data_IF_235717338870
#
_entry.id   IF_235717338870
#
_cell.length_a   1.000
_cell.length_b   1.000
_cell.length_c   1.000
_cell.angle_alpha   90.00
_cell.angle_beta   90.00
_cell.angle_gamma   90.00
#
_symmetry.space_group_name_H-M   'P 1'
#
loop_
_entity.id
_entity.type
_entity.pdbx_description
1 polymer ?
#
# COMPACT_ATOMS: atom_id res chain seq x y z
N UNK A 1 14.99 18.19 -8.39
CA UNK A 1 14.94 19.17 -7.58
C UNK A 1 14.43 18.74 -5.97
N UNK A 2 15.31 18.98 -4.55
CA UNK A 2 15.54 18.42 -3.59
C UNK A 2 14.59 20.00 -3.27
N UNK A 3 13.13 19.43 -2.50
CA UNK A 3 12.12 20.36 -1.49
C UNK A 3 12.61 19.79 -0.54
N UNK A 4 13.59 20.93 -0.28
CA UNK A 4 14.25 20.81 1.51
C UNK A 4 12.80 21.58 2.22
N UNK A 5 12.42 20.58 3.06
CA UNK A 5 11.07 21.68 3.99
C UNK A 5 12.13 22.23 5.28
N UNK A 6 12.54 23.47 4.69
CA UNK A 6 13.01 24.84 5.48
C UNK A 6 12.34 25.47 6.29
N UNK A 7 11.66 26.05 5.93
CA UNK A 7 10.14 26.94 6.44
C UNK A 7 9.03 26.86 6.39
N UNK A 8 7.80 27.27 7.01
CA UNK A 8 7.01 26.96 6.70
C UNK A 8 5.67 27.17 5.82
N UNK A 9 6.36 27.93 4.55
CA UNK A 9 5.71 28.38 3.43
C UNK A 9 6.00 26.98 2.54
N UNK A 10 7.14 26.07 2.74
CA UNK A 10 7.56 24.64 2.25
C UNK A 10 6.49 23.63 2.36
N UNK A 11 5.89 23.82 3.73
CA UNK A 11 4.75 22.97 4.43
C UNK A 11 3.59 23.23 3.72
N UNK A 12 3.12 24.74 3.88
CA UNK A 12 1.96 25.26 3.38
C UNK A 12 1.77 24.55 1.11
N UNK A 13 2.79 24.88 1.00
CA UNK A 13 3.11 24.00 -0.83
C UNK A 13 2.90 22.67 -0.88
N UNK A 14 3.26 21.83 -0.15
CA UNK A 14 3.26 20.84 -0.05
C UNK A 14 1.83 20.34 0.45
N UNK A 15 1.10 20.95 1.15
CA UNK A 15 -0.39 20.57 1.41
C UNK A 15 -1.20 21.31 0.11
N UNK A 16 -1.13 22.22 -0.41
CA UNK A 16 -1.42 22.81 -1.65
C UNK A 16 -1.37 21.81 -2.82
N UNK A 17 -0.51 21.29 -3.27
CA UNK A 17 -0.07 20.51 -4.26
C UNK A 17 -0.57 19.15 -3.92
N UNK A 18 -1.10 18.34 -2.37
CA UNK A 18 -1.89 16.96 -2.15
C UNK A 18 -3.55 17.95 -2.37
N UNK A 19 -4.05 18.81 -2.38
CA UNK A 19 -5.12 19.32 -2.55
C UNK A 19 -6.07 19.76 -3.65
N UNK A 20 -4.69 19.98 -4.63
CA UNK A 20 -5.10 20.39 -6.20
C UNK A 20 -5.31 19.85 -6.82
N UNK A 21 -6.89 19.30 -7.06
CA UNK A 21 -7.15 18.39 -7.81
C UNK A 21 -6.96 18.94 -9.59
N UNK A 22 -7.00 17.85 -10.50
CA UNK A 22 -6.30 18.18 -12.02
C UNK A 22 -8.26 18.81 -12.54
N UNK A 23 -8.04 20.04 -12.92
CA UNK A 23 -9.30 21.01 -13.99
C UNK A 23 -9.98 21.89 -12.84
N UNK A 24 -9.68 22.04 -12.06
CA UNK A 24 -10.42 22.15 -10.68
C UNK A 24 -10.14 23.85 -10.14
N UNK A 25 -10.51 24.76 -10.51
CA UNK A 25 -10.04 26.03 -9.90
C UNK A 25 -10.68 25.70 -8.09
N UNK A 26 -9.57 26.71 -7.42
CA UNK A 26 -9.77 26.32 -5.97
C UNK A 26 -9.45 27.86 -5.64
N UNK A 27 -10.52 28.46 -4.79
CA UNK A 27 -10.77 29.70 -4.51
C UNK A 27 -9.42 29.83 -3.44
N UNK A 28 -8.91 30.90 -3.26
CA UNK A 28 -8.26 30.70 -2.09
C UNK A 28 -8.64 31.13 -0.47
N UNK A 29 -9.82 31.47 -0.26
CA UNK A 29 -10.28 32.06 1.13
C UNK A 29 -10.89 30.35 1.34
N UNK A 30 -11.22 29.50 0.53
CA UNK A 30 -11.35 27.86 0.43
C UNK A 30 -10.22 27.23 1.09
N UNK A 31 -9.20 27.69 0.11
CA UNK A 31 -7.94 27.22 0.16
C UNK A 31 -7.31 27.16 2.12
N UNK A 32 -7.63 28.28 2.72
CA UNK A 32 -7.04 28.95 3.57
C UNK A 32 -7.82 28.26 4.27
N UNK A 33 -9.63 28.42 4.20
CA UNK A 33 -10.71 27.79 5.72
C UNK A 33 -9.97 26.33 5.55
N UNK A 34 -9.65 25.67 4.32
CA UNK A 34 -9.37 24.15 4.45
C UNK A 34 -8.02 24.34 5.66
N UNK A 35 -6.89 25.07 5.03
CA UNK A 35 -5.80 24.86 6.19
C UNK A 35 -6.42 25.58 7.87
N UNK A 36 -7.13 26.21 7.77
CA UNK A 36 -7.54 26.97 9.49
C UNK A 36 -8.16 25.95 9.85
N UNK A 37 -9.06 24.74 9.09
CA UNK A 37 -9.72 23.99 9.58
C UNK A 37 -8.87 22.86 10.14
N UNK A 38 -7.96 22.48 9.30
CA UNK A 38 -6.64 21.53 9.86
C UNK A 38 -5.42 22.19 11.15
N UNK A 39 -5.59 23.30 11.05
CA UNK A 39 -5.29 24.16 12.50
C UNK A 39 -6.22 24.08 13.85
N UNK A 40 -7.16 24.00 13.56
CA UNK A 40 -8.60 23.73 14.69
C UNK A 40 -8.22 24.93 15.44
N UNK A 41 -8.10 26.09 15.01
CA UNK A 41 -7.95 27.17 15.57
C UNK A 41 -6.72 27.65 16.59
N UNK A 42 -5.83 27.12 16.65
CA UNK A 42 -4.71 27.08 17.67
C UNK A 42 -3.70 27.95 17.08
N UNK A 43 -3.35 27.33 15.75
CA UNK A 43 -2.30 28.31 14.84
C UNK A 43 -2.66 28.57 13.61
N UNK A 44 -3.59 30.34 13.35
CA UNK A 44 -4.10 31.00 12.33
C UNK A 44 -2.23 30.73 11.58
N UNK A 45 -2.35 30.28 10.01
CA UNK A 45 -1.58 30.63 9.37
C UNK A 45 -2.27 31.94 8.63
N UNK A 46 -1.10 32.96 8.52
CA UNK A 46 -1.79 33.88 8.37
C UNK A 46 -1.58 34.26 6.87
N UNK A 47 -2.90 35.37 6.32
CA UNK A 47 -2.49 35.64 4.93
C UNK A 47 -1.64 35.94 4.25
N UNK A 48 -0.57 36.87 5.02
CA UNK A 48 0.70 36.26 4.73
C UNK A 48 1.61 35.61 4.26
N UNK A 49 1.78 34.45 4.78
CA UNK A 49 2.12 33.43 4.87
C UNK A 49 1.42 32.54 3.61
N UNK A 50 0.39 32.25 3.91
CA UNK A 50 -0.47 31.97 2.29
C UNK A 50 0.16 32.75 1.23
N UNK A 51 0.13 33.64 1.10
CA UNK A 51 -0.18 34.59 0.18
C UNK A 51 1.46 34.67 -0.98
N UNK A 52 2.54 34.65 0.12
CA UNK A 52 3.91 34.31 0.27
C UNK A 52 4.46 32.63 -1.00
N UNK A 53 3.60 31.44 -0.22
CA UNK A 53 3.61 30.51 -0.43
C UNK A 53 3.17 30.44 -1.97
N UNK A 54 1.87 31.21 -2.28
CA UNK A 54 1.42 30.98 -3.36
C UNK A 54 2.05 32.11 -4.49
N UNK A 55 3.23 33.10 -4.31
CA UNK A 55 3.36 33.69 -5.05
C UNK A 55 4.55 32.79 -5.70
N UNK A 56 5.60 32.41 -4.65
CA UNK A 56 6.68 31.05 -4.48
C UNK A 56 6.43 30.24 -5.49
N UNK A 57 4.97 29.74 -5.46
CA UNK A 57 4.65 28.60 -6.05
C UNK A 57 4.13 29.02 -7.44
N UNK A 58 4.13 30.07 -8.05
CA UNK A 58 3.57 30.24 -9.15
C UNK A 58 4.86 30.99 -10.05
N UNK A 59 5.84 31.17 -8.78
CA UNK A 59 7.47 31.51 -9.84
C UNK A 59 7.93 30.42 -9.96
N UNK A 60 7.39 29.34 -9.11
CA UNK A 60 8.35 27.92 -9.62
C UNK A 60 7.31 27.37 -10.93
N UNK A 61 6.35 28.00 -11.46
CA UNK A 61 5.79 27.48 -11.95
C UNK A 61 4.84 26.21 -11.79
N UNK A 62 4.25 26.02 -10.50
CA UNK A 62 3.39 24.83 -9.77
C UNK A 62 2.40 25.32 -10.05
N UNK A 63 1.61 26.43 -9.69
CA UNK A 63 0.80 27.45 -10.09
C UNK A 63 0.22 28.10 -10.83
N UNK A 64 -0.65 28.19 -10.99
CA UNK A 64 -1.37 29.49 -11.96
C UNK A 64 -2.51 30.23 -11.23
N UNK A 65 -2.14 31.44 -11.22
CA UNK A 65 -3.24 32.24 -10.11
C UNK A 65 -3.81 33.18 -11.45
N UNK A 66 -5.23 33.14 -11.06
CA UNK A 66 -6.22 33.52 -12.15
C UNK A 66 -7.22 34.49 -10.59
N UNK A 67 -6.87 36.15 -10.42
CA UNK A 67 -7.17 36.52 -9.27
C UNK A 67 -7.67 35.89 -8.16
N UNK A 68 -8.25 35.46 -7.74
CA UNK A 68 -8.75 34.77 -6.45
C UNK A 68 -8.94 33.41 -6.86
N UNK A 69 -8.66 32.68 -7.89
CA UNK A 69 -8.87 31.33 -8.34
C UNK A 69 -7.35 30.51 -8.64
N UNK A 70 -6.74 29.54 -8.25
CA UNK A 70 -5.34 28.78 -8.40
C UNK A 70 -5.59 27.50 -8.99
N UNK A 71 -4.75 27.44 -10.25
CA UNK A 71 -5.40 26.16 -10.76
C UNK A 71 -3.64 25.97 -10.98
N UNK A 72 -4.00 24.19 -10.90
CA UNK A 72 -2.52 23.91 -10.89
C UNK A 72 -1.36 23.55 -12.00
N UNK A 73 -0.54 23.71 -12.80
CA UNK A 73 0.28 23.66 -13.76
C UNK A 73 0.33 22.17 -14.02
N UNK A 74 0.37 21.51 -15.35
CA UNK A 74 1.23 20.12 -15.59
C UNK A 74 2.60 19.75 -14.35
N UNK A 75 3.13 20.45 -14.32
CA UNK A 75 4.41 20.30 -13.34
C UNK A 75 3.60 20.42 -11.76
N UNK A 76 3.62 21.47 -11.68
CA UNK A 76 2.87 20.91 -10.35
C UNK A 76 1.81 20.01 -10.30
N UNK A 77 1.14 19.37 -11.20
CA UNK A 77 -0.18 18.37 -10.98
C UNK A 77 1.23 16.82 -10.70
N UNK A 78 2.14 16.95 -11.64
CA UNK A 78 3.27 15.34 -11.38
C UNK A 78 3.57 16.17 -9.87
N UNK A 79 4.28 16.62 -10.06
CA UNK A 79 5.05 16.91 -8.30
C UNK A 79 4.09 16.53 -7.47
N UNK A 80 2.88 16.90 -7.07
CA UNK A 80 1.82 16.56 -6.33
C UNK A 80 1.83 15.13 -6.25
N UNK A 81 1.36 14.07 -7.56
CA UNK A 81 1.43 12.75 -8.17
C UNK A 81 2.66 12.05 -6.94
N UNK A 82 3.91 12.77 -7.34
CA UNK A 82 5.08 12.10 -6.96
C UNK A 82 5.20 12.43 -5.35
N UNK A 83 4.35 13.22 -4.88
CA UNK A 83 4.47 13.72 -3.23
C UNK A 83 3.55 12.89 -2.58
N UNK A 84 1.92 12.70 -3.67
CA UNK A 84 1.19 11.56 -3.05
C UNK A 84 1.72 10.03 -3.06
N UNK A 85 2.46 9.65 -4.29
CA UNK A 85 3.01 8.60 -4.14
C UNK A 85 3.74 8.00 -3.05
N UNK A 86 5.12 9.08 -2.59
CA UNK A 86 6.20 8.85 -1.33
C UNK A 86 5.18 8.90 -0.39
N UNK A 87 4.40 9.58 0.06
CA UNK A 87 3.73 10.13 0.94
C UNK A 87 2.70 8.70 1.32
N UNK A 88 1.72 8.40 0.37
CA UNK A 88 0.58 7.64 0.23
C UNK A 88 0.78 6.28 -0.15
N UNK A 89 2.04 5.78 -0.42
CA UNK A 89 2.17 4.37 -1.05
C UNK A 89 1.34 3.64 -1.80
N UNK A 90 0.51 3.96 -2.79
CA UNK A 90 -0.63 4.14 -3.23
C UNK A 90 -1.14 2.80 -4.68
N UNK A 91 -0.05 2.27 -4.72
CA UNK A 91 0.38 1.34 -5.73
C UNK A 91 0.10 -0.80 -4.99
N UNK A 92 -1.21 -1.01 -5.30
CA UNK A 92 -1.66 -2.39 -4.30
C UNK A 92 -0.78 -3.00 -4.89
N UNK A 93 0.27 -3.03 -5.89
CA UNK A 93 1.05 -4.40 -7.15
C UNK A 93 1.55 -5.26 -5.97
N UNK A 94 2.54 -4.80 -5.12
CA UNK A 94 2.85 -6.04 -4.31
C UNK A 94 2.05 -6.78 -2.88
N UNK A 95 1.09 -6.42 -2.82
CA UNK A 95 0.04 -6.73 -2.34
C UNK A 95 -0.69 -7.97 -3.30
N UNK A 96 -1.42 -7.03 -4.64
CA UNK A 96 -1.52 -8.54 -5.37
C UNK A 96 -0.33 -9.99 -5.48
N UNK A 97 0.42 -9.35 -5.58
CA UNK A 97 1.84 -10.53 -5.53
C UNK A 97 1.92 -11.38 -4.95
N UNK A 98 1.47 -10.75 -3.30
CA UNK A 98 1.53 -11.58 -1.96
C UNK A 98 0.68 -12.65 -1.94
N UNK A 99 -0.16 -11.63 -2.07
CA UNK A 99 -1.74 -12.81 -2.54
C UNK A 99 -1.82 -14.05 -3.30
N UNK A 100 -1.31 -13.36 -4.36
CA UNK A 100 -1.76 -15.04 -5.58
C UNK A 100 -0.33 -15.92 -4.71
N UNK A 101 0.49 -15.25 -4.55
CA UNK A 101 1.65 -16.89 -4.14
C UNK A 101 1.05 -17.06 -2.95
N UNK A 102 0.67 -16.64 -1.83
CA UNK A 102 0.11 -17.80 -0.86
C UNK A 102 -0.69 -17.89 -0.91
N UNK A 103 -1.44 -17.84 -2.45
CA UNK A 103 -3.21 -18.24 -2.22
C UNK A 103 -2.57 -19.26 -3.00
N UNK A 104 -1.68 -19.66 -4.44
CA UNK A 104 -1.58 -20.40 -4.73
C UNK A 104 -0.75 -21.83 -4.35
N UNK A 105 -0.32 -21.66 -3.15
CA UNK A 105 0.20 -22.41 -2.25
C UNK A 105 -0.45 -23.55 -1.45
N UNK A 106 -1.32 -21.99 -0.62
CA UNK A 106 -2.12 -22.98 0.07
C UNK A 106 -3.46 -23.51 -0.72
N UNK A 107 -3.70 -23.21 -2.19
CA UNK A 107 -4.28 -24.06 -2.97
C UNK A 107 -3.91 -24.95 -3.22
N UNK A 108 -2.54 -25.10 -3.70
CA UNK A 108 -1.54 -26.59 -3.94
C UNK A 108 -1.80 -27.59 -2.81
N UNK A 109 -1.16 -27.24 -1.57
CA UNK A 109 -1.56 -27.73 -0.46
C UNK A 109 -2.87 -28.25 -0.23
N UNK A 110 -3.90 -27.77 -0.27
CA UNK A 110 -5.49 -28.31 -0.21
C UNK A 110 -5.46 -29.36 -1.29
N UNK A 111 -5.42 -29.33 -2.77
CA UNK A 111 -5.27 -30.38 -3.90
C UNK A 111 -4.56 -31.49 -3.52
N UNK A 112 -3.45 -30.97 -3.21
CA UNK A 112 -2.58 -32.67 -3.03
C UNK A 112 -2.55 -33.15 -1.76
N UNK A 113 -3.05 -32.66 -0.69
CA UNK A 113 -4.02 -33.46 0.68
C UNK A 113 -5.06 -34.04 0.69
N UNK A 114 -5.86 -33.62 -0.49
CA UNK A 114 -6.92 -34.58 -1.15
C UNK A 114 -7.06 -35.38 -1.45
N UNK A 115 -6.06 -34.97 -2.61
CA UNK A 115 -5.96 -36.35 -3.45
C UNK A 115 -5.10 -37.92 -3.27
N UNK A 116 -4.61 -36.83 -1.91
CA UNK A 116 -3.86 -38.08 -1.09
C UNK A 116 -4.49 -38.81 -0.53
N UNK A 117 -5.39 -38.33 0.17
CA UNK A 117 -6.75 -38.81 1.88
C UNK A 117 -7.76 -39.51 0.99
N UNK A 118 -7.97 -39.42 -0.60
CA UNK A 118 -9.31 -39.97 -0.83
C UNK A 118 -10.43 -39.12 -0.28
N UNK A 119 -10.74 -38.17 0.51
CA UNK A 119 -11.69 -37.13 0.95
C UNK A 119 -12.87 -36.86 0.38
N UNK A 120 -14.09 -37.23 0.82
CA UNK A 120 -15.62 -37.08 0.38
C UNK A 120 -15.38 -35.23 0.03
N UNK A 121 -15.87 -35.14 -1.52
CA UNK A 121 -16.09 -34.09 -1.59
C UNK A 121 -16.48 -32.79 -0.70
N UNK A 122 -17.79 -33.42 0.23
CA UNK A 122 -18.14 -32.39 1.17
C UNK A 122 -17.19 -32.14 2.40
N UNK A 123 -16.44 -32.82 2.49
CA UNK A 123 -14.93 -32.84 3.90
C UNK A 123 -13.89 -31.91 3.34
N UNK A 124 -13.76 -31.95 1.85
CA UNK A 124 -12.93 -31.54 0.97
C UNK A 124 -13.10 -30.08 1.02
N UNK A 125 -14.59 -29.76 0.55
CA UNK A 125 -15.12 -28.00 0.77
C UNK A 125 -14.83 -27.68 1.62
N UNK A 126 -15.45 -28.44 2.80
CA UNK A 126 -15.28 -27.66 4.17
C UNK A 126 -13.57 -27.22 4.63
N UNK A 127 -12.69 -28.32 4.71
CA UNK A 127 -11.75 -28.55 5.14
C UNK A 127 -11.13 -27.39 3.91
N UNK A 128 -11.15 -27.16 2.47
CA UNK A 128 -10.73 -26.31 1.63
C UNK A 128 -10.79 -24.62 2.04
N UNK A 129 -11.85 -24.56 2.07
CA UNK A 129 -12.66 -23.03 2.84
C UNK A 129 -12.00 -22.30 4.15
N UNK A 130 -12.35 -23.50 5.09
CA UNK A 130 -11.50 -22.96 6.11
C UNK A 130 -10.14 -22.78 6.17
N UNK A 131 -9.22 -23.40 5.29
CA UNK A 131 -7.40 -23.61 5.03
C UNK A 131 -7.55 -21.78 4.43
N UNK A 132 -8.20 -21.64 3.12
CA UNK A 132 -8.43 -20.05 2.18
C UNK A 132 -8.82 -19.17 3.33
N UNK A 133 -9.59 -19.63 3.72
CA UNK A 133 -10.10 -18.18 4.84
C UNK A 133 -8.82 -17.84 6.00
N UNK A 134 -8.78 -19.02 6.79
CA UNK A 134 -7.44 -18.70 7.55
C UNK A 134 -6.27 -18.19 7.00
N UNK A 135 -6.04 -18.32 5.70
CA UNK A 135 -4.56 -17.94 5.06
C UNK A 135 -5.10 -16.61 4.40
N UNK A 136 -6.23 -16.51 4.17
CA UNK A 136 -6.85 -14.84 3.63
C UNK A 136 -6.48 -14.02 4.59
N UNK A 137 -6.77 -14.18 5.85
CA UNK A 137 -7.13 -13.56 7.33
C UNK A 137 -6.12 -13.35 7.93
N UNK A 138 -5.34 -14.09 7.83
CA UNK A 138 -3.98 -14.01 8.03
C UNK A 138 -2.80 -12.73 7.08
N UNK A 139 -2.74 -13.15 5.89
CA UNK A 139 -2.17 -11.93 4.95
C UNK A 139 -3.18 -10.84 5.37
N UNK A 140 -4.43 -10.82 5.50
CA UNK A 140 -4.79 -9.42 5.45
C UNK A 140 -4.49 -8.92 6.61
N UNK A 141 -4.64 -9.37 7.87
CA UNK A 141 -3.91 -8.94 9.48
C UNK A 141 -2.51 -8.70 8.98
N UNK A 142 -1.49 -9.44 8.54
CA UNK A 142 -0.11 -8.73 8.36
C UNK A 142 -0.20 -7.85 7.65
N UNK A 143 -0.73 -7.50 6.48
CA UNK A 143 -0.33 -6.00 5.67
C UNK A 143 -1.07 -5.05 6.22
N UNK A 144 -2.57 -5.30 7.27
CA UNK A 144 -3.04 -4.13 7.84
C UNK A 144 -1.90 -4.23 8.98
N UNK A 145 -1.71 -4.82 10.13
CA UNK A 145 -0.78 -4.29 10.96
C UNK A 145 0.25 -4.16 10.40
N UNK A 146 1.06 -4.84 9.78
CA UNK A 146 2.54 -4.45 9.00
C UNK A 146 2.09 -3.21 8.87
N UNK A 147 1.17 -1.92 7.52
CA UNK A 147 1.09 -1.23 7.65
C UNK A 147 1.08 -0.25 8.65
N UNK A 148 -0.01 -0.27 9.94
CA UNK A 148 0.48 0.70 10.52
C UNK A 148 1.46 0.17 11.60
N UNK A 149 2.19 -0.51 11.90
CA UNK A 149 3.32 -0.26 12.72
C UNK A 149 4.77 -0.06 11.72
N UNK A 150 4.69 0.16 10.30
CA UNK A 150 5.70 0.66 9.56
C UNK A 150 5.21 2.55 9.66
N UNK A 151 3.78 2.61 9.46
CA UNK A 151 3.64 4.18 9.69
C UNK A 151 3.82 4.37 10.89
N UNK A 152 3.20 4.35 12.15
CA UNK A 152 4.09 4.53 13.22
C UNK A 152 5.84 4.56 13.37
N UNK A 153 6.33 4.03 12.62
CA UNK A 153 7.54 3.87 13.01
C UNK A 153 8.28 5.27 12.00
N UNK A 154 7.82 5.39 10.98
CA UNK A 154 7.86 6.50 9.92
C UNK A 154 7.29 7.76 10.54
N UNK A 155 5.95 8.05 11.26
CA UNK A 155 6.08 9.35 11.91
C UNK A 155 6.51 9.45 12.89
N UNK A 156 7.29 8.48 14.05
CA UNK A 156 8.44 8.38 15.16
C UNK A 156 9.27 9.11 14.49
N UNK A 157 9.99 8.40 13.35
CA UNK A 157 11.30 8.54 12.83
C UNK A 157 11.32 10.40 12.44
N UNK A 158 10.21 10.62 11.52
CA UNK A 158 10.13 12.16 10.81
C UNK A 158 9.79 13.14 12.13
N UNK A 159 8.89 12.70 13.49
CA UNK A 159 9.23 13.47 14.39
C UNK A 159 10.52 13.81 14.72
N UNK A 160 11.50 12.84 15.22
CA UNK A 160 12.85 12.81 15.24
C UNK A 160 13.57 13.84 14.64
N UNK A 161 13.68 13.34 13.27
CA UNK A 161 13.97 14.74 11.99
C UNK A 161 13.56 15.99 12.03
N UNK A 162 12.40 16.36 11.94
CA UNK A 162 11.47 17.63 12.08
C UNK A 162 11.98 18.32 13.56
N UNK A 163 11.91 17.43 14.93
CA UNK A 163 12.53 18.50 15.96
C UNK A 163 14.23 18.75 15.62
N UNK A 164 14.76 18.08 14.97
CA UNK A 164 16.41 18.04 14.88
C UNK A 164 16.64 19.25 13.65
N UNK A 165 16.03 19.37 12.51
CA UNK A 165 15.73 20.16 11.62
C UNK A 165 15.45 21.72 12.27
N UNK A 166 14.51 21.81 12.53
CA UNK A 166 13.72 23.01 12.90
C UNK A 166 14.60 23.23 14.35
N UNK A 167 14.96 22.87 15.23
CA UNK A 167 16.19 22.99 16.08
C UNK A 167 17.11 24.30 15.47
N UNK A 168 17.10 24.49 14.30
CA UNK A 168 18.00 25.58 13.48
C UNK A 168 16.98 27.07 13.51
N UNK A 169 15.94 27.18 13.58
CA UNK A 169 14.79 28.48 13.78
C UNK A 169 15.46 28.78 15.15
N UNK A 170 15.56 30.35 14.75
CA UNK A 170 16.15 30.66 16.02
C UNK A 170 14.75 31.60 16.45
N UNK A 171 13.62 31.96 16.07
CA UNK A 171 12.32 32.40 16.48
C UNK A 171 11.41 31.33 16.84
N UNK A 172 11.28 30.85 18.13
CA UNK A 172 10.66 29.59 18.97
C UNK A 172 9.00 30.01 18.25
N UNK A 173 8.41 30.93 18.03
CA UNK A 173 7.23 31.25 17.95
C UNK A 173 6.85 30.41 16.72
N UNK A 174 7.69 31.24 15.50
CA UNK A 174 7.80 30.45 13.96
C UNK A 174 8.03 29.13 14.02
N UNK A 175 9.37 28.50 15.20
CA UNK A 175 9.16 27.32 15.15
C UNK A 175 7.96 26.48 15.75
N UNK A 176 7.51 26.71 16.41
CA UNK A 176 6.36 26.31 17.34
C UNK A 176 5.14 25.90 16.07
N UNK A 177 4.67 26.88 15.41
CA UNK A 177 4.27 26.83 14.21
C UNK A 177 4.36 26.08 13.47
N UNK A 178 5.49 25.65 13.03
CA UNK A 178 6.09 24.98 11.86
C UNK A 178 5.59 23.12 12.49
N UNK A 179 5.63 23.28 13.86
CA UNK A 179 6.01 21.91 14.29
C UNK A 179 4.89 21.43 14.39
N UNK A 180 3.85 22.33 14.47
CA UNK A 180 2.33 21.46 15.03
C UNK A 180 1.65 21.56 13.62
N UNK A 181 1.83 22.54 12.50
CA UNK A 181 1.54 22.33 11.25
C UNK A 181 2.13 21.02 10.02
N UNK A 182 3.08 20.51 10.48
CA UNK A 182 3.41 19.47 10.40
C UNK A 182 3.19 18.18 10.97
N UNK A 183 3.33 18.65 12.31
CA UNK A 183 2.66 17.42 12.89
C UNK A 183 1.10 17.35 12.32
N UNK A 184 0.43 18.46 12.55
CA UNK A 184 -1.40 18.48 11.56
C UNK A 184 -1.18 17.85 10.22
N UNK A 185 -0.23 17.98 9.54
CA UNK A 185 -0.21 17.28 8.05
C UNK A 185 0.15 15.84 8.52
N UNK A 186 1.25 15.84 9.26
CA UNK A 186 1.04 14.25 9.21
C UNK A 186 0.02 13.45 10.34
N UNK A 187 -0.82 14.29 11.15
CA UNK A 187 -2.07 13.19 11.19
C UNK A 187 -3.05 13.82 9.96
N UNK A 188 -3.45 14.16 9.13
CA UNK A 188 -4.63 14.35 8.17
C UNK A 188 -3.61 12.76 7.27
N UNK A 189 -2.43 12.97 6.66
CA UNK A 189 -1.69 11.92 6.05
C UNK A 189 -1.71 10.51 6.55
N UNK A 190 -1.58 10.16 7.92
CA UNK A 190 -1.92 9.15 8.82
C UNK A 190 -3.12 8.82 8.47
N UNK A 191 -4.75 9.67 8.60
CA UNK A 191 -5.87 8.79 8.58
C UNK A 191 -5.91 8.16 7.04
N UNK A 192 -5.19 9.12 5.80
CA UNK A 192 -5.19 8.58 4.65
C UNK A 192 -4.58 7.44 4.30
N UNK A 193 -3.58 7.35 5.08
CA UNK A 193 -2.66 6.09 4.95
C UNK A 193 -3.49 4.97 5.64
N UNK A 194 -3.93 5.12 6.52
CA UNK A 194 -4.67 3.93 7.37
C UNK A 194 -5.93 3.37 6.34
N UNK A 195 -6.75 4.18 5.35
CA UNK A 195 -7.48 4.15 4.78
C UNK A 195 -6.34 3.31 3.50
N UNK A 196 -5.27 3.68 2.84
CA UNK A 196 -4.31 3.14 2.00
C UNK A 196 -3.91 1.57 2.40
N UNK A 197 -3.47 1.49 3.71
CA UNK A 197 -3.23 -0.05 4.37
C UNK A 197 -4.48 -1.11 4.38
N UNK A 198 -5.81 -0.45 4.59
CA UNK A 198 -6.49 -1.10 4.73
C UNK A 198 -7.19 -1.31 3.32
N UNK A 199 -7.27 -0.31 2.07
CA UNK A 199 -7.37 -1.10 0.79
C UNK A 199 -6.45 -2.24 0.45
N UNK A 200 -4.58 -2.31 0.86
CA UNK A 200 -3.98 -2.72 0.35
C UNK A 200 -4.35 -4.48 1.73
N UNK A 201 -4.40 -4.57 2.57
CA UNK A 201 -4.98 -5.42 3.14
C UNK A 201 -5.86 -6.05 2.43
N UNK A 202 -7.10 -5.86 2.19
CA UNK A 202 -8.15 -6.44 1.86
C UNK A 202 -7.80 -6.63 0.01
N UNK A 203 -7.12 -5.89 -0.64
CA UNK A 203 -6.74 -6.51 -1.94
C UNK A 203 -5.99 -7.88 -2.02
N UNK A 204 -5.04 -7.77 -0.74
CA UNK A 204 -4.24 -8.81 -0.73
C UNK A 204 -5.21 -9.90 0.09
N UNK A 205 -5.77 -10.12 0.75
CA UNK A 205 -6.88 -11.05 1.22
C UNK A 205 -7.65 -11.42 -0.07
N UNK A 206 -8.42 -10.51 -0.50
CA UNK A 206 -9.24 -11.27 -1.35
C UNK A 206 -8.50 -12.08 -2.43
N UNK A 207 -7.41 -11.62 -2.69
CA UNK A 207 -6.47 -11.57 -4.05
C UNK A 207 -6.14 -13.54 -3.55
N UNK A 208 -5.78 -13.22 -2.37
CA UNK A 208 -5.43 -14.66 -1.92
C UNK A 208 -6.16 -15.82 -1.51
N UNK A 209 -7.29 -15.43 -1.22
CA UNK A 209 -8.55 -16.01 -0.97
C UNK A 209 -9.06 -17.34 -2.52
N UNK A 210 -8.86 -15.62 -3.78
CA UNK A 210 -9.34 -16.40 -4.75
C UNK A 210 -7.97 -17.34 -5.99
N UNK A 211 -6.71 -16.71 -5.32
CA UNK A 211 -5.97 -17.45 -5.72
C UNK A 211 -6.20 -18.91 -5.38
N UNK A 212 -6.47 -19.18 -4.03
CA UNK A 212 -6.27 -20.38 -3.41
C UNK A 212 -7.18 -21.24 -4.17
N UNK A 213 -8.68 -20.49 -3.74
CA UNK A 213 -10.36 -21.28 -4.55
C UNK A 213 -10.15 -21.88 -5.46
N UNK A 214 -9.62 -20.79 -7.24
CA UNK A 214 -9.57 -21.04 -8.43
C UNK A 214 -8.80 -22.73 -8.28
N UNK A 215 -8.04 -22.92 -8.11
CA UNK A 215 -7.37 -24.32 -7.88
C UNK A 215 -8.04 -25.78 -6.97
N UNK A 216 -8.63 -25.12 -6.51
CA UNK A 216 -9.60 -26.23 -5.61
C UNK A 216 -10.54 -26.41 -6.14
N UNK A 217 -11.86 -25.26 -6.81
CA UNK A 217 -12.56 -25.64 -7.23
C UNK A 217 -12.32 -25.83 -8.52
N UNK A 218 -11.55 -25.98 -9.20
CA UNK A 218 -11.15 -26.70 -10.18
C UNK A 218 -11.31 -28.12 -10.38
N UNK A 219 -10.16 -28.51 -8.87
CA UNK A 219 -10.02 -29.95 -8.65
C UNK A 219 -11.40 -30.35 -8.01
N UNK A 220 -12.12 -29.63 -7.25
CA UNK A 220 -13.45 -30.46 -7.15
C UNK A 220 -15.04 -30.63 -8.70
N UNK A 221 -14.62 -29.65 -9.29
CA UNK A 221 -15.57 -29.98 -10.10
C UNK A 221 -15.42 -30.74 -11.40
N UNK A 222 -13.90 -30.83 -11.55
CA UNK A 222 -13.76 -31.95 -13.00
C UNK A 222 -13.61 -32.55 -12.50
N UNK A 223 -13.81 -33.80 -13.97
CA UNK A 223 -14.03 -35.28 -13.83
C UNK A 223 -12.30 -36.07 -13.58
N UNK A 224 -11.79 -37.25 -12.89
CA UNK A 224 -10.93 -37.73 -12.97
C UNK A 224 -10.52 -38.23 -14.35
N UNK A 225 -9.27 -38.22 -14.68
CA UNK A 225 -8.11 -37.55 -14.48
C UNK A 225 -7.68 -35.91 -14.71
N UNK A 226 -8.64 -35.37 -14.91
CA UNK A 226 -8.32 -33.82 -15.59
C UNK A 226 -8.61 -32.84 -14.46
N UNK A 227 -8.81 -33.25 -13.53
CA UNK A 227 -8.90 -32.35 -12.40
C UNK A 227 -8.06 -31.97 -11.81
N UNK A 228 -7.04 -32.87 -11.09
CA UNK A 228 -5.58 -32.84 -11.20
C UNK A 228 -4.73 -32.21 -11.46
N UNK A 229 -4.84 -32.71 -13.14
CA UNK A 229 -3.92 -31.71 -14.22
C UNK A 229 -4.31 -30.72 -14.15
N UNK A 230 -5.73 -30.04 -14.43
CA UNK A 230 -6.03 -28.87 -14.81
C UNK A 230 -5.26 -27.91 -13.00
N UNK A 231 -5.77 -28.33 -12.12
CA UNK A 231 -5.16 -27.49 -10.88
C UNK A 231 -4.04 -27.11 -11.02
N UNK A 232 -3.22 -28.85 -10.83
CA UNK A 232 -1.39 -28.62 -11.16
C UNK A 232 -1.19 -27.00 -12.33
N UNK A 233 -1.58 -27.47 -13.19
CA UNK A 233 -1.78 -26.05 -14.52
C UNK A 233 -2.00 -24.84 -14.07
N UNK A 234 -2.51 -24.43 -13.71
CA UNK A 234 -3.30 -23.50 -13.10
C UNK A 234 -2.20 -22.78 -11.90
N UNK A 235 -2.07 -23.55 -10.95
CA UNK A 235 -1.14 -23.25 -9.87
C UNK A 235 0.58 -23.01 -10.74
N UNK A 236 0.50 -23.74 -11.41
CA UNK A 236 1.97 -24.09 -12.10
C UNK A 236 1.93 -22.47 -12.93
N UNK A 237 1.31 -21.99 -14.08
CA UNK A 237 0.70 -20.93 -14.15
C UNK A 237 0.84 -20.08 -13.57
N UNK A 238 0.62 -19.86 -13.09
CA UNK A 238 0.40 -18.59 -11.53
C UNK A 238 1.64 -18.38 -11.69
N UNK A 239 2.54 -19.23 -10.47
CA UNK A 239 3.62 -19.34 -10.76
C UNK A 239 5.15 -19.05 -10.91
N UNK A 240 4.56 -19.44 -12.33
CA UNK A 240 5.80 -19.11 -13.50
C UNK A 240 5.50 -17.42 -13.28
N UNK A 241 4.43 -16.95 -13.65
CA UNK A 241 4.73 -15.51 -14.07
C UNK A 241 4.49 -14.90 -12.91
N UNK A 242 4.67 -15.10 -11.69
CA UNK A 242 5.07 -14.69 -10.67
C UNK A 242 6.30 -14.75 -10.41
N UNK A 243 6.75 -15.74 -10.78
CA UNK A 243 8.67 -15.87 -10.57
C UNK A 243 9.11 -14.88 -12.21
N UNK A 244 8.80 -14.88 -12.32
CA UNK A 244 9.04 -13.94 -13.93
C UNK A 244 9.04 -12.00 -13.49
N UNK A 245 7.75 -12.11 -12.51
CA UNK A 245 7.23 -10.66 -12.21
C UNK A 245 8.07 -10.34 -11.25
N UNK A 246 8.61 -11.30 -10.45
CA UNK A 246 9.52 -11.31 -9.05
C UNK A 246 10.83 -10.74 -9.79
N UNK A 247 11.51 -11.63 -10.40
CA UNK A 247 12.66 -11.53 -11.61
C UNK A 247 13.22 -10.03 -11.85
N UNK A 248 12.13 -9.93 -12.35
CA UNK A 248 11.92 -8.22 -13.34
C UNK A 248 12.01 -7.09 -12.00
N UNK A 249 11.46 -7.35 -11.51
CA UNK A 249 11.43 -6.24 -10.22
C UNK A 249 12.22 -6.24 -9.40
N UNK A 250 12.89 -7.65 -8.55
CA UNK A 250 13.71 -7.15 -8.04
C UNK A 250 15.37 -7.37 -8.36
N UNK A 251 15.48 -7.56 -9.82
CA UNK A 251 16.29 -7.82 -10.48
C UNK A 251 16.92 -8.64 -10.04
N UNK A 252 17.02 -9.49 -9.64
CA UNK A 252 17.57 -11.14 -9.00
C UNK A 252 16.98 -12.08 -9.97
N UNK A 253 18.12 -13.27 -10.26
CA UNK A 253 18.08 -13.92 -11.44
C UNK A 253 16.83 -15.05 -10.82
N UNK A 254 15.98 -15.28 -12.07
CA UNK A 254 14.57 -15.64 -12.04
C UNK A 254 14.92 -17.44 -11.67
N UNK A 255 16.10 -18.22 -11.71
CA UNK A 255 16.25 -19.02 -11.98
C UNK A 255 16.52 -19.68 -9.95
N UNK A 256 17.02 -18.32 -9.52
CA UNK A 256 16.95 -18.74 -7.52
C UNK A 256 15.67 -18.66 -6.99
N UNK A 257 15.28 -17.73 -7.91
CA UNK A 257 13.49 -17.60 -7.01
C UNK A 257 12.71 -18.79 -7.36
N UNK A 258 12.76 -19.05 -8.53
CA UNK A 258 12.19 -20.72 -8.57
C UNK A 258 12.76 -21.77 -7.72
N UNK A 259 13.91 -21.57 -7.68
CA UNK A 259 14.42 -22.72 -6.68
C UNK A 259 13.94 -22.76 -4.80
N UNK A 260 13.71 -21.26 -4.78
CA UNK A 260 13.70 -20.66 -3.31
C UNK A 260 11.68 -21.12 -4.02
N UNK A 261 11.08 -21.03 -4.40
CA UNK A 261 9.57 -21.34 -4.56
C UNK A 261 9.58 -23.32 -4.39
N UNK A 262 10.19 -23.74 -5.41
CA UNK A 262 10.55 -25.22 -4.89
C UNK A 262 11.00 -25.42 -4.06
N UNK A 263 11.08 -25.12 -3.19
CA UNK A 263 11.84 -25.47 -1.35
C UNK A 263 10.35 -25.11 -0.68
N UNK A 264 10.11 -24.56 -0.91
CA UNK A 264 8.74 -24.06 0.16
C UNK A 264 7.53 -25.25 -0.51
N UNK A 265 7.69 -25.23 -1.46
CA UNK A 265 6.57 -26.47 -2.17
C UNK A 265 6.81 -27.83 -1.56
N UNK A 266 8.38 -28.16 -1.84
CA UNK A 266 8.83 -29.48 -1.66
C UNK A 266 8.32 -29.57 0.22
N UNK A 267 8.64 -28.37 1.13
CA UNK A 267 8.74 -28.74 2.23
C UNK A 267 6.77 -28.26 2.52
N UNK A 268 6.57 -27.80 2.40
CA UNK A 268 4.60 -28.12 2.46
C UNK A 268 4.19 -29.28 2.16
N UNK A 269 5.17 -29.59 0.72
CA UNK A 269 4.10 -31.21 0.22
C UNK A 269 4.95 -32.36 1.81
N UNK A 270 5.87 -32.57 2.17
CA UNK A 270 6.61 -33.46 2.85
C UNK A 270 5.51 -33.29 4.25
N UNK A 271 5.63 -31.69 4.42
CA UNK A 271 4.29 -31.74 5.91
C UNK A 271 3.34 -32.22 5.22
N UNK A 272 2.49 -32.03 4.47
CA UNK A 272 0.84 -32.37 4.48
C UNK A 272 1.41 -34.08 3.87
N UNK A 273 2.09 -34.96 3.79
CA UNK A 273 2.15 -36.13 3.37
C UNK A 273 2.41 -36.55 4.45
N UNK A 274 3.60 -36.01 5.71
CA UNK A 274 3.49 -36.78 7.03
C UNK A 274 2.40 -36.56 7.64
N UNK A 275 1.39 -35.56 7.36
CA UNK A 275 0.17 -35.45 8.46
C UNK A 275 -1.11 -36.32 7.77
N UNK A 276 -1.37 -36.25 6.50
CA UNK A 276 -2.34 -37.06 5.73
C UNK A 276 -1.72 -38.57 5.60
N UNK A 277 -0.90 -39.23 6.36
CA UNK A 277 -0.36 -40.63 6.67
C UNK A 277 -0.40 -40.64 8.22
N UNK A 278 -0.54 -40.16 8.91
CA UNK A 278 -0.98 -39.59 10.47
C UNK A 278 -2.23 -40.48 10.98
N UNK A 279 -3.38 -40.39 9.66
CA UNK A 279 -4.81 -40.93 10.25
C UNK A 279 -5.13 -42.17 9.24
#
# INVERSE_FOLDING_TARGET
MSFEIQELPDVIKVFILLNLKRKTSTHKSLLKKRIDEICANDVCVEASDLDKALKEMVSEGLIIEDGDYIRPTPQGLKLGKEWRNLLLKREPILEVVAGLVDGSIAGLVVVLSVFMSGLFAKVVTFAALLTLVAVAITNFSSFLLGGITEDLADIRSLQILMRFSLSDIPDKNERNKSLMLVKRLFMLLHKEVRLSNLYAALICGITTFLAGGIPVVAYIVLPEPANLITALTIVGAMNAYLIRYRSKKSRINWKKILLETLLIIMAATVASLLLGNLG
#
